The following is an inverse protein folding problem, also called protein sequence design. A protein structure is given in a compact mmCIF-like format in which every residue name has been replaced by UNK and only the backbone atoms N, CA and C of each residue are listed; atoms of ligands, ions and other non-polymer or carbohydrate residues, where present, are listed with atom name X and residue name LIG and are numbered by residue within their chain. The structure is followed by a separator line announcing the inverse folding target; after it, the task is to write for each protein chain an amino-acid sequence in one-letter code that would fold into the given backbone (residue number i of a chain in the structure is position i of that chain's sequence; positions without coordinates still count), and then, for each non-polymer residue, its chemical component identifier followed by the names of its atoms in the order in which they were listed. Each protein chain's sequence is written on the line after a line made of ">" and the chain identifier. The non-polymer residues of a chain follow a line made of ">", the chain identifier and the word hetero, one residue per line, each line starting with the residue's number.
data_IF_363938547612
#
_entry.id   IF_363938547612
#
_cell.length_a   1.000
_cell.length_b   1.000
_cell.length_c   1.000
_cell.angle_alpha   90.00
_cell.angle_beta   90.00
_cell.angle_gamma   90.00
#
_symmetry.space_group_name_H-M   'P 1'
#
loop_
_entity.id
_entity.type
_entity.pdbx_description
1 polymer ?
#
# COMPACT_ATOMS: atom_id res chain seq x y z
N UNK A 1 -10.55 9.26 26.51
CA UNK A 1 -9.06 8.98 26.43
C UNK A 1 -9.15 9.07 24.90
N UNK A 2 -8.54 9.91 24.41
CA UNK A 2 -7.97 9.19 23.06
C UNK A 2 -6.37 8.61 23.00
N UNK A 3 -6.99 7.64 22.89
CA UNK A 3 -6.21 6.25 22.17
C UNK A 3 -5.18 6.90 20.82
N UNK A 4 -4.25 7.58 21.21
CA UNK A 4 -3.09 7.95 19.95
C UNK A 4 -3.37 6.40 19.19
N UNK A 5 -3.17 6.53 17.62
CA UNK A 5 -3.24 5.29 17.00
C UNK A 5 -2.13 4.97 17.62
N UNK A 6 -1.66 3.49 17.92
CA UNK A 6 -0.05 3.50 17.87
C UNK A 6 0.71 3.32 16.55
N UNK A 7 1.49 3.97 16.19
CA UNK A 7 2.39 3.72 15.14
C UNK A 7 2.65 2.47 14.54
N UNK A 8 2.74 2.10 13.34
CA UNK A 8 2.74 0.59 13.01
C UNK A 8 4.12 0.03 13.37
N UNK A 9 4.41 -1.41 13.88
CA UNK A 9 5.43 -1.56 13.91
C UNK A 9 6.22 -2.47 13.22
N UNK A 10 7.46 -2.79 13.12
CA UNK A 10 7.79 -3.79 11.69
C UNK A 10 7.30 -5.13 12.07
N UNK A 11 7.16 -5.33 10.47
CA UNK A 11 6.03 -6.50 10.14
C UNK A 11 4.72 -6.53 9.51
N UNK A 12 3.40 -4.85 10.09
CA UNK A 12 2.75 -4.49 9.70
C UNK A 12 2.48 -4.16 8.29
N UNK A 13 1.54 -4.66 8.35
CA UNK A 13 1.09 -4.61 6.73
C UNK A 13 -0.48 -3.67 7.10
N UNK A 14 -0.66 -3.28 6.13
CA UNK A 14 -1.72 -2.05 5.98
C UNK A 14 -2.08 -2.06 4.36
N UNK A 15 -3.71 -2.12 4.71
CA UNK A 15 -4.16 -2.26 2.87
C UNK A 15 -4.42 -0.87 3.00
N UNK A 16 -4.26 -0.65 1.51
CA UNK A 16 -4.27 0.51 0.69
C UNK A 16 -5.64 0.23 -0.17
N UNK A 17 -7.23 1.01 0.26
CA UNK A 17 -8.10 0.78 -0.48
C UNK A 17 -8.49 2.71 -1.21
N UNK A 18 -9.37 1.90 -2.17
CA UNK A 18 -9.91 3.20 -3.16
C UNK A 18 -11.53 2.89 -2.81
N UNK A 19 -12.58 3.32 -2.06
CA UNK A 19 -13.32 2.84 -1.72
C UNK A 19 -13.72 1.24 -1.31
N UNK A 20 -14.42 0.60 -1.85
CA UNK A 20 -14.45 -0.96 -1.54
C UNK A 20 -13.18 -1.83 -2.00
N UNK A 21 -12.59 -1.47 -3.02
CA UNK A 21 -11.47 -1.97 -3.70
C UNK A 21 -10.35 -1.99 -3.25
N UNK A 22 -9.93 -2.70 -3.03
CA UNK A 22 -8.20 -3.22 -2.52
C UNK A 22 -7.29 -2.62 -3.88
N UNK A 23 -6.03 -2.08 -3.26
CA UNK A 23 -5.57 -1.31 -4.30
C UNK A 23 -4.12 -1.82 -4.10
N UNK A 24 -3.63 -2.30 -3.24
CA UNK A 24 -2.77 -2.88 -2.94
C UNK A 24 -2.64 -2.71 -1.20
N UNK A 25 -1.04 -2.88 -1.02
CA UNK A 25 -0.40 -3.24 0.64
C UNK A 25 0.92 -2.77 0.44
N UNK A 26 0.52 -2.00 1.95
CA UNK A 26 1.92 -1.03 2.33
C UNK A 26 2.66 -2.35 3.46
N UNK A 27 3.57 -2.31 3.25
CA UNK A 27 4.35 -2.72 4.33
C UNK A 27 5.62 -2.72 5.19
N UNK A 28 5.69 -2.60 5.90
CA UNK A 28 6.65 -2.09 7.17
C UNK A 28 7.64 -3.16 6.95
N UNK A 29 9.15 -2.53 6.93
CA UNK A 29 9.51 -3.85 6.57
C UNK A 29 10.99 -4.09 7.65
N UNK A 30 10.95 -2.71 8.44
CA UNK A 30 11.56 -2.67 9.28
C UNK A 30 11.53 -1.25 10.42
N UNK A 31 11.66 -1.48 11.83
CA UNK A 31 11.20 -0.25 12.46
C UNK A 31 12.14 0.68 11.73
N UNK A 32 12.66 1.57 10.77
CA UNK A 32 13.26 2.47 9.95
C UNK A 32 12.17 2.69 9.25
N UNK A 33 12.00 4.35 9.36
CA UNK A 33 10.43 4.84 8.81
C UNK A 33 10.79 4.67 6.92
N UNK A 34 12.19 4.76 6.35
CA UNK A 34 12.49 4.54 5.25
C UNK A 34 12.21 3.12 4.55
N UNK A 35 12.00 2.16 5.36
CA UNK A 35 11.84 0.72 5.07
C UNK A 35 10.70 0.27 5.07
N UNK A 36 9.85 1.26 3.63
CA UNK A 36 8.17 0.87 3.52
C UNK A 36 8.28 0.17 1.98
N UNK A 37 7.52 -0.47 1.96
CA UNK A 37 7.23 -1.30 0.56
C UNK A 37 5.74 -1.18 0.48
N UNK A 38 5.41 -0.79 -1.23
CA UNK A 38 3.93 -1.00 -1.36
C UNK A 38 4.30 -2.06 -2.77
N UNK A 39 3.09 -2.85 -2.73
CA UNK A 39 2.90 -3.54 -3.83
C UNK A 39 0.96 -3.79 -4.15
N UNK A 40 0.91 -3.60 -5.22
CA UNK A 40 -0.45 -3.14 -5.79
C UNK A 40 -1.10 -4.74 -5.76
N UNK A 41 -2.39 -4.74 -5.79
CA UNK A 41 -3.24 -5.97 -5.59
C UNK A 41 -3.06 -5.83 -7.13
N UNK A 42 -3.30 -7.51 -7.50
CA UNK A 42 -3.26 -8.37 -9.06
C UNK A 42 -4.70 -7.75 -9.89
N UNK A 43 -5.95 -7.34 -8.89
CA UNK A 43 -7.18 -7.30 -9.34
C UNK A 43 -6.86 -5.50 -9.83
N UNK A 44 -6.54 -5.00 -9.04
CA UNK A 44 -6.50 -3.52 -8.92
C UNK A 44 -5.20 -3.27 -10.69
N UNK A 45 -4.54 -3.88 -10.50
CA UNK A 45 -3.38 -3.38 -11.79
C UNK A 45 -4.25 -4.03 -12.76
N UNK A 46 -5.50 -4.93 -12.94
CA UNK A 46 -5.75 -5.49 -14.04
C UNK A 46 -7.32 -4.65 -14.44
N UNK A 47 -7.54 -3.90 -13.84
CA UNK A 47 -8.74 -3.16 -13.45
C UNK A 47 -8.60 -1.68 -14.99
N UNK A 48 -9.48 -1.50 -16.08
CA UNK A 48 -9.46 -0.24 -17.04
C UNK A 48 -9.62 0.78 -15.88
N UNK A 49 -10.08 0.80 -15.11
CA UNK A 49 -10.14 2.26 -14.25
C UNK A 49 -9.16 2.57 -13.34
N UNK A 50 -8.48 1.64 -13.45
CA UNK A 50 -7.41 1.90 -11.82
C UNK A 50 -6.25 3.06 -12.68
N UNK A 51 -5.44 3.38 -11.35
CA UNK A 51 -4.72 4.57 -11.55
C UNK A 51 -3.84 3.83 -10.53
N UNK A 52 -2.17 4.60 -10.64
CA UNK A 52 -1.08 4.78 -9.79
C UNK A 52 -1.28 5.61 -8.67
N UNK A 53 -1.22 4.88 -7.20
CA UNK A 53 -1.38 5.63 -6.26
C UNK A 53 -0.13 7.22 -6.33
N UNK A 54 0.95 6.84 -6.84
CA UNK A 54 1.55 7.70 -7.18
C UNK A 54 2.50 7.69 -8.88
N UNK A 55 2.85 9.34 -8.97
CA UNK A 55 3.52 9.40 -10.22
C UNK A 55 4.88 7.93 -10.36
N UNK A 56 5.12 8.52 -9.38
CA UNK A 56 6.83 7.73 -8.54
C UNK A 56 6.35 6.06 -8.20
N UNK A 57 5.66 5.98 -8.46
CA UNK A 57 5.01 4.02 -8.44
C UNK A 57 4.47 3.62 -9.36
N UNK A 58 4.21 3.64 -10.88
CA UNK A 58 3.58 3.51 -12.02
C UNK A 58 3.18 2.44 -11.56
N UNK A 59 2.06 1.93 -12.63
CA UNK A 59 0.88 0.76 -12.44
C UNK A 59 2.17 -0.17 -13.42
N UNK A 60 3.40 -0.21 -13.18
CA UNK A 60 4.30 -1.69 -13.83
C UNK A 60 3.73 -2.85 -13.50
N UNK A 61 2.96 -3.54 -15.15
CA UNK A 61 3.09 -4.45 -14.87
C UNK A 61 4.58 -5.47 -14.42
N UNK A 62 4.85 -6.00 -13.66
CA UNK A 62 6.23 -6.80 -14.05
C UNK A 62 6.17 -7.83 -14.51
N UNK A 63 6.12 -8.07 -15.61
CA UNK A 63 5.98 -9.53 -16.76
C UNK A 63 7.46 -10.32 -16.35
#
# INVERSE_FOLDING_TARGET
>A
MTTKPKAGGAGETLEVRCGDKLVGLLRRRSDQIQDIEFVYDEAWVKDPRAFAVSTRMPLTQRW
#
